data_IF_447367041562
#
_entry.id   IF_447367041562
#
_cell.length_a   1.000
_cell.length_b   1.000
_cell.length_c   1.000
_cell.angle_alpha   90.00
_cell.angle_beta   90.00
_cell.angle_gamma   90.00
#
_symmetry.space_group_name_H-M   'P 1'
#
loop_
_entity.id
_entity.type
_entity.pdbx_description
1 polymer ?
2 water ?
#
# COMPACT_ATOMS: atom_id res chain seq x y z
N UNK A 5 14.18 14.11 5.08
CA UNK A 5 13.75 12.90 4.28
C UNK A 5 14.54 12.84 2.97
N UNK A 6 15.25 11.76 2.69
CA UNK A 6 16.17 11.69 1.53
C UNK A 6 15.53 11.47 0.19
N UNK A 7 14.24 11.20 0.20
CA UNK A 7 13.49 10.96 -1.03
C UNK A 7 12.18 11.77 -1.02
N UNK A 8 11.57 11.98 -2.20
CA UNK A 8 10.28 12.69 -2.21
C UNK A 8 9.18 11.86 -1.54
N UNK A 9 8.31 12.49 -0.76
CA UNK A 9 7.24 11.80 -0.08
C UNK A 9 6.37 10.93 -0.99
N UNK A 10 5.99 11.46 -2.17
CA UNK A 10 5.12 10.64 -3.05
C UNK A 10 5.68 9.29 -3.38
N UNK A 11 7.03 9.19 -3.41
CA UNK A 11 7.70 7.93 -3.79
C UNK A 11 7.50 6.83 -2.76
N UNK A 12 7.07 7.20 -1.55
CA UNK A 12 6.82 6.28 -0.45
C UNK A 12 5.35 5.92 -0.16
N UNK A 13 4.42 6.50 -0.91
CA UNK A 13 2.97 6.31 -0.68
C UNK A 13 2.59 4.84 -0.70
N UNK A 14 3.04 4.14 -1.73
CA UNK A 14 2.71 2.74 -1.89
C UNK A 14 3.25 1.84 -0.81
N UNK A 15 4.41 2.19 -0.27
CA UNK A 15 5.06 1.41 0.79
C UNK A 15 4.39 1.64 2.12
N UNK A 16 4.06 2.91 2.40
CA UNK A 16 3.39 3.23 3.68
C UNK A 16 2.01 2.61 3.63
N UNK A 18 -1.50 -0.85 3.26
CA UNK A 18 -2.51 -1.43 4.19
C UNK A 18 -3.80 -1.75 3.39
N UNK A 19 -3.64 -2.59 2.36
CA UNK A 19 -4.72 -2.79 1.38
C UNK A 19 -5.89 -3.57 2.00
N UNK A 20 -5.70 -4.02 3.24
CA UNK A 20 -6.84 -4.53 4.05
C UNK A 20 -7.99 -3.50 4.30
N UNK A 21 -7.68 -2.23 4.11
CA UNK A 21 -8.70 -1.15 4.23
C UNK A 21 -9.49 -0.84 2.93
N UNK A 22 -9.26 -1.61 1.88
CA UNK A 22 -10.01 -1.44 0.63
C UNK A 22 -11.44 -1.84 0.87
N UNK A 23 -12.33 -1.26 0.10
CA UNK A 23 -13.72 -1.67 0.10
C UNK A 23 -13.93 -2.77 -0.93
N UNK A 24 -14.32 -3.94 -0.44
CA UNK A 24 -14.79 -5.07 -1.27
C UNK A 24 -16.33 -5.10 -1.11
N UNK A 25 -17.08 -4.81 -2.18
CA UNK A 25 -18.52 -4.90 -2.14
C UNK A 25 -18.94 -6.32 -1.89
N UNK A 26 -20.22 -6.51 -1.55
CA UNK A 26 -20.67 -7.81 -1.03
C UNK A 26 -20.28 -8.97 -1.96
N UNK A 27 -20.47 -8.80 -3.26
CA UNK A 27 -20.25 -9.90 -4.19
C UNK A 27 -18.77 -10.24 -4.33
N UNK A 28 -17.87 -9.34 -3.91
CA UNK A 28 -16.49 -9.56 -4.03
C UNK A 28 -15.80 -9.87 -2.71
N UNK A 29 -16.52 -9.91 -1.60
CA UNK A 29 -15.85 -10.13 -0.30
C UNK A 29 -15.14 -11.47 -0.17
N UNK A 30 -15.61 -12.43 -0.94
CA UNK A 30 -14.97 -13.73 -1.04
C UNK A 30 -13.59 -13.74 -1.70
N UNK A 31 -13.22 -12.60 -2.28
CA UNK A 31 -11.92 -12.37 -2.89
C UNK A 31 -10.96 -11.52 -2.09
N UNK A 32 -11.26 -11.24 -0.81
CA UNK A 32 -10.54 -10.21 -0.08
C UNK A 32 -9.44 -10.94 0.70
N UNK A 33 -8.33 -11.22 0.04
CA UNK A 33 -7.20 -11.88 0.73
C UNK A 33 -6.72 -11.09 1.97
N UNK A 34 -6.70 -9.79 1.86
CA UNK A 34 -6.01 -8.95 2.79
C UNK A 34 -6.65 -9.05 4.19
N UNK A 35 -7.95 -8.91 4.25
CA UNK A 35 -8.66 -9.03 5.52
C UNK A 35 -8.68 -10.46 6.01
N UNK A 36 -8.76 -11.43 5.09
CA UNK A 36 -8.87 -12.85 5.49
C UNK A 36 -7.63 -13.34 6.26
N UNK A 37 -6.47 -12.73 5.97
CA UNK A 37 -5.21 -13.03 6.63
C UNK A 37 -5.09 -12.52 8.09
N UNK A 38 -6.07 -11.73 8.50
CA UNK A 38 -6.07 -11.09 9.81
C UNK A 38 -6.75 -11.97 10.89
N UNK A 39 -6.34 -11.83 12.17
CA UNK A 39 -5.43 -10.83 12.69
C UNK A 39 -3.95 -11.14 12.63
N UNK A 40 -3.58 -12.38 12.24
CA UNK A 40 -2.22 -12.85 12.20
C UNK A 40 -1.40 -11.99 11.23
N UNK A 41 -2.03 -11.67 10.09
CA UNK A 41 -1.52 -10.70 9.12
C UNK A 41 -0.83 -11.30 7.93
N UNK A 42 -0.11 -10.45 7.23
CA UNK A 42 0.62 -10.84 6.06
C UNK A 42 1.93 -10.13 5.95
N UNK A 43 2.85 -10.74 5.22
CA UNK A 43 4.07 -10.13 4.83
C UNK A 43 3.88 -9.55 3.42
N UNK A 44 4.25 -8.31 3.24
CA UNK A 44 4.19 -7.70 1.91
C UNK A 44 5.58 -7.36 1.45
N UNK A 45 5.95 -7.86 0.26
CA UNK A 45 7.29 -7.58 -0.29
C UNK A 45 7.14 -6.92 -1.64
N UNK A 46 8.01 -5.94 -1.87
CA UNK A 46 8.05 -5.26 -3.17
C UNK A 46 9.46 -4.99 -3.64
N UNK A 47 9.62 -5.04 -4.97
CA UNK A 47 10.64 -4.29 -5.70
C UNK A 47 9.98 -3.11 -6.44
N UNK A 48 10.54 -1.92 -6.31
CA UNK A 48 10.01 -0.72 -6.98
C UNK A 48 11.19 -0.18 -7.80
N UNK A 49 11.06 -0.27 -9.13
CA UNK A 49 12.13 0.16 -10.05
C UNK A 49 11.77 1.48 -10.69
N UNK A 50 12.52 2.54 -10.33
CA UNK A 50 12.40 3.87 -10.90
C UNK A 50 13.15 3.88 -12.21
N UNK A 51 12.40 4.13 -13.29
CA UNK A 51 12.99 4.12 -14.64
C UNK A 51 14.17 5.11 -14.69
N UNK A 52 15.30 4.66 -15.23
CA UNK A 52 16.50 5.51 -15.35
C UNK A 52 17.09 5.94 -13.98
N UNK A 53 16.75 5.23 -12.91
CA UNK A 53 17.22 5.60 -11.59
C UNK A 53 17.29 4.35 -10.71
N UNK A 54 17.25 4.50 -9.40
CA UNK A 54 17.50 3.36 -8.55
C UNK A 54 16.24 2.55 -8.26
N UNK A 55 16.36 1.69 -7.25
CA UNK A 55 15.27 0.83 -6.89
C UNK A 55 15.15 0.72 -5.40
N UNK A 56 13.90 0.51 -4.94
CA UNK A 56 13.60 0.23 -3.54
C UNK A 56 13.24 -1.26 -3.48
N UNK A 57 13.65 -1.92 -2.42
CA UNK A 57 13.17 -3.24 -2.13
C UNK A 57 12.64 -3.11 -0.71
N UNK A 58 11.45 -3.66 -0.49
CA UNK A 58 10.77 -3.44 0.80
C UNK A 58 10.23 -4.74 1.33
N UNK A 59 10.23 -4.87 2.64
CA UNK A 59 9.62 -5.94 3.36
C UNK A 59 8.85 -5.32 4.51
N UNK A 60 7.58 -5.69 4.61
CA UNK A 60 6.69 -5.20 5.64
C UNK A 60 5.89 -6.33 6.27
N UNK A 61 5.56 -6.18 7.55
CA UNK A 61 4.57 -7.08 8.18
C UNK A 61 3.39 -6.18 8.50
N UNK A 62 2.19 -6.59 8.08
CA UNK A 62 0.98 -5.88 8.37
C UNK A 62 0.10 -6.81 9.22
N UNK A 63 -0.25 -6.38 10.42
CA UNK A 63 -1.01 -7.27 11.35
C UNK A 63 -1.65 -6.47 12.45
N UNK A 64 -2.51 -7.12 13.22
CA UNK A 64 -3.10 -6.48 14.38
C UNK A 64 -2.23 -6.66 15.62
N UNK A 65 -2.02 -5.58 16.34
CA UNK A 65 -1.45 -5.64 17.68
C UNK A 65 -2.57 -5.16 18.55
N UNK A 66 -3.28 -6.06 19.26
CA UNK A 66 -4.51 -5.61 19.94
C UNK A 66 -5.49 -5.01 18.92
N UNK A 67 -6.00 -3.82 19.23
CA UNK A 67 -7.03 -3.16 18.37
C UNK A 67 -6.44 -2.38 17.21
N UNK A 68 -5.11 -2.38 17.09
CA UNK A 68 -4.38 -1.55 16.14
C UNK A 68 -3.81 -2.35 14.98
N UNK A 69 -4.08 -1.85 13.76
CA UNK A 69 -3.48 -2.38 12.56
C UNK A 69 -2.15 -1.66 12.39
N UNK A 70 -1.05 -2.42 12.40
CA UNK A 70 0.28 -1.88 12.26
C UNK A 70 0.97 -2.42 11.01
N UNK A 71 1.74 -1.59 10.36
CA UNK A 71 2.45 -1.87 9.16
C UNK A 71 3.91 -1.44 9.46
N UNK A 72 4.77 -2.39 9.70
CA UNK A 72 6.20 -2.16 9.94
C UNK A 72 7.07 -2.60 8.80
N UNK A 73 7.87 -1.67 8.36
CA UNK A 73 8.60 -1.77 7.08
C UNK A 73 10.08 -1.56 7.20
N UNK A 74 10.84 -2.32 6.40
CA UNK A 74 12.20 -2.02 6.12
C UNK A 74 12.32 -1.76 4.62
N UNK A 75 13.04 -0.72 4.30
CA UNK A 75 13.27 -0.33 2.93
C UNK A 75 14.76 -0.13 2.69
N UNK A 76 15.24 -0.69 1.58
CA UNK A 76 16.61 -0.49 1.12
C UNK A 76 16.52 0.07 -0.29
N UNK A 77 17.20 1.22 -0.55
CA UNK A 77 17.25 1.81 -1.84
C UNK A 77 18.68 1.87 -2.33
N UNK A 78 18.91 1.39 -3.55
CA UNK A 78 20.25 1.45 -4.12
C UNK A 78 20.26 1.91 -5.54
N UNK A 79 21.48 2.25 -5.97
CA UNK A 79 21.76 2.63 -7.34
C UNK A 79 20.99 3.93 -7.77
N UNK A 80 20.69 4.82 -6.81
CA UNK A 80 20.05 6.09 -7.16
C UNK A 80 21.11 7.12 -7.66
N UNK A 81 20.66 7.98 -8.56
CA UNK A 81 21.45 9.11 -9.02
C UNK A 81 21.33 10.29 -8.05
N UNK A 82 22.49 10.84 -7.72
CA UNK A 82 22.66 11.92 -6.76
C UNK A 82 21.82 13.16 -7.15
N UNK A 83 21.82 13.39 -8.46
CA UNK A 83 21.15 14.51 -9.12
C UNK A 83 19.94 14.06 -9.97
N UNK A 84 19.43 12.85 -9.73
CA UNK A 84 18.23 12.38 -10.44
C UNK A 84 16.97 12.89 -9.77
N UNK A 85 15.81 12.44 -10.26
CA UNK A 85 14.51 12.94 -9.78
C UNK A 85 14.18 12.63 -8.33
N UNK A 86 14.81 11.58 -7.79
CA UNK A 86 14.47 11.08 -6.46
C UNK A 86 15.34 11.79 -5.43
N UNK A 87 16.66 11.50 -5.44
CA UNK A 87 17.57 12.14 -4.51
C UNK A 87 17.71 13.66 -4.68
N UNK A 88 17.42 14.14 -5.89
CA UNK A 88 17.43 15.56 -6.18
C UNK A 88 16.09 16.23 -5.92
N UNK A 89 15.11 15.46 -5.44
CA UNK A 89 13.78 16.00 -5.08
C UNK A 89 13.10 16.83 -6.19
N UNK A 90 12.88 16.22 -7.33
CA UNK A 90 12.34 16.90 -8.51
C UNK A 90 10.95 16.38 -8.91
N UNK A 91 10.19 15.85 -7.94
CA UNK A 91 8.88 15.28 -8.17
C UNK A 91 7.80 16.22 -7.57
N UNK A 92 6.72 16.48 -8.33
CA UNK A 92 5.60 17.31 -7.85
C UNK A 92 4.92 16.61 -6.65
N UNK A 93 4.33 17.41 -5.78
CA UNK A 93 3.61 16.88 -4.60
C UNK A 93 2.15 16.61 -4.89
N UNK A 94 1.90 15.49 -5.60
CA UNK A 94 0.56 15.12 -6.04
C UNK A 94 0.62 13.64 -6.41
N UNK A 95 -0.51 13.12 -6.90
CA UNK A 95 -0.63 11.67 -7.03
C UNK A 95 -1.79 11.25 -7.94
N UNK A 96 -1.46 10.45 -8.97
CA UNK A 96 -2.39 9.93 -9.95
C UNK A 96 -3.27 8.73 -9.48
N UNK A 97 -4.57 8.75 -9.73
CA UNK A 97 -5.45 7.60 -9.42
C UNK A 97 -5.30 6.54 -10.49
N UNK A 98 -5.34 5.27 -10.10
CA UNK A 98 -5.26 4.21 -11.11
C UNK A 98 -5.65 2.89 -10.46
N UNK A 99 -5.67 1.88 -11.31
CA UNK A 99 -6.13 0.58 -10.97
C UNK A 99 -4.94 -0.34 -10.75
N UNK A 100 -4.94 -1.01 -9.62
CA UNK A 100 -3.96 -2.07 -9.28
C UNK A 100 -4.62 -3.44 -9.45
N UNK A 101 -4.11 -4.23 -10.37
CA UNK A 101 -4.59 -5.61 -10.66
C UNK A 101 -3.93 -6.64 -9.71
N UNK A 102 -4.76 -7.52 -9.14
CA UNK A 102 -4.37 -8.51 -8.15
C UNK A 102 -4.62 -9.86 -8.77
N UNK A 103 -3.67 -10.78 -8.61
CA UNK A 103 -3.87 -12.17 -9.01
C UNK A 103 -3.46 -13.07 -7.79
N UNK A 104 -4.01 -14.27 -7.72
CA UNK A 104 -3.58 -15.24 -6.73
C UNK A 104 -2.20 -15.77 -7.07
N UNK A 105 -1.48 -16.12 -6.03
CA UNK A 105 -0.20 -16.79 -6.13
C UNK A 105 -0.34 -18.03 -5.27
N UNK A 106 -0.85 -19.09 -5.89
CA UNK A 106 -1.17 -20.34 -5.24
C UNK A 106 0.01 -20.87 -4.40
N UNK A 107 1.25 -20.74 -4.89
CA UNK A 107 2.46 -21.26 -4.21
C UNK A 107 2.79 -20.66 -2.84
N UNK A 108 2.49 -19.38 -2.65
CA UNK A 108 2.78 -18.72 -1.37
C UNK A 108 1.49 -18.52 -0.57
N UNK A 109 0.44 -19.26 -0.96
CA UNK A 109 -0.85 -19.16 -0.36
C UNK A 109 -1.26 -17.70 -0.27
N UNK A 110 -0.98 -16.90 -1.31
CA UNK A 110 -1.17 -15.46 -1.21
C UNK A 110 -1.53 -14.78 -2.53
N UNK A 111 -1.06 -13.54 -2.69
CA UNK A 111 -1.35 -12.74 -3.86
C UNK A 111 -0.08 -12.05 -4.37
N UNK A 112 -0.15 -11.72 -5.65
CA UNK A 112 0.79 -10.83 -6.30
C UNK A 112 0.12 -9.72 -7.07
N UNK A 113 0.90 -8.68 -7.36
CA UNK A 113 0.46 -7.57 -8.19
C UNK A 113 1.68 -6.93 -8.86
N UNK A 114 1.51 -6.46 -10.09
CA UNK A 114 2.47 -5.50 -10.62
C UNK A 114 1.72 -4.34 -11.26
N UNK A 115 2.30 -3.14 -11.16
CA UNK A 115 1.63 -1.94 -11.57
C UNK A 115 2.71 -0.88 -11.68
N UNK A 116 2.39 0.16 -12.44
CA UNK A 116 3.28 1.25 -12.69
C UNK A 116 2.67 2.48 -12.07
N UNK A 117 3.45 3.17 -11.28
CA UNK A 117 3.12 4.48 -10.80
C UNK A 117 3.74 5.56 -11.70
N UNK A 118 2.92 6.54 -12.06
CA UNK A 118 3.35 7.73 -12.82
C UNK A 118 3.56 8.93 -11.90
N UNK A 119 4.82 9.29 -11.63
CA UNK A 119 5.13 10.47 -10.80
C UNK A 119 5.39 11.68 -11.68
N UNK A 120 4.61 12.77 -11.50
CA UNK A 120 4.95 14.01 -12.20
C UNK A 120 6.28 14.58 -11.76
N UNK A 121 7.13 14.88 -12.74
CA UNK A 121 8.35 15.62 -12.51
C UNK A 121 8.13 17.12 -12.59
N UNK A 122 8.71 17.81 -11.61
CA UNK A 122 8.70 19.27 -11.57
C UNK A 122 9.40 19.79 -12.84
N UNK A 123 8.68 20.56 -13.67
CA UNK A 123 9.29 21.11 -14.88
C UNK A 123 9.85 20.03 -15.79
N UNK A 124 9.18 18.89 -15.84
CA UNK A 124 9.54 17.87 -16.80
C UNK A 124 8.37 16.94 -17.00
N UNK A 125 8.67 15.72 -17.45
CA UNK A 125 7.62 14.80 -17.86
C UNK A 125 7.27 13.82 -16.71
N UNK A 126 7.32 12.51 -16.95
CA UNK A 126 6.85 11.51 -15.97
C UNK A 126 8.04 10.60 -15.51
N UNK A 127 8.16 10.43 -14.19
CA UNK A 127 9.06 9.46 -13.60
C UNK A 127 8.24 8.20 -13.28
N UNK A 128 8.49 7.13 -14.03
CA UNK A 128 7.81 5.87 -13.83
C UNK A 128 8.45 5.09 -12.70
N UNK A 129 7.62 4.48 -11.87
CA UNK A 129 8.04 3.56 -10.80
C UNK A 129 7.31 2.24 -10.97
N UNK A 130 8.00 1.25 -11.53
CA UNK A 130 7.43 -0.07 -11.74
C UNK A 130 7.43 -0.85 -10.44
N UNK A 131 6.26 -1.28 -10.03
CA UNK A 131 6.05 -2.06 -8.81
C UNK A 131 5.84 -3.57 -9.07
N UNK A 132 6.57 -4.41 -8.33
CA UNK A 132 6.34 -5.87 -8.22
C UNK A 132 6.03 -6.23 -6.75
N UNK A 133 4.93 -6.88 -6.52
CA UNK A 133 4.47 -7.07 -5.14
C UNK A 133 4.11 -8.52 -4.92
N UNK A 134 4.46 -9.04 -3.75
CA UNK A 134 3.96 -10.32 -3.36
C UNK A 134 3.54 -10.22 -1.89
N UNK A 135 2.44 -10.89 -1.57
CA UNK A 135 1.94 -10.94 -0.17
C UNK A 135 1.73 -12.42 0.27
N UNK A 136 2.17 -12.73 1.47
CA UNK A 136 2.12 -14.09 2.03
C UNK A 136 1.54 -14.01 3.42
N UNK A 137 0.60 -14.90 3.78
CA UNK A 137 0.05 -14.85 5.14
C UNK A 137 1.08 -15.23 6.21
N UNK A 138 0.96 -14.67 7.39
CA UNK A 138 1.86 -14.98 8.47
C UNK A 138 1.36 -16.27 9.12
N UNK A 139 0.05 -16.36 9.38
CA UNK A 139 -0.55 -17.50 10.10
C UNK A 139 -0.80 -18.66 9.18
N UNK A 140 -1.21 -19.79 9.77
CA UNK A 140 -1.46 -21.01 9.04
C UNK A 140 -2.94 -21.28 8.74
N UNK A 141 -3.82 -20.33 9.08
CA UNK A 141 -5.26 -20.55 8.92
C UNK A 141 -5.69 -20.40 7.47
N UNK A 142 -6.98 -20.73 7.16
CA UNK A 142 -7.33 -20.58 5.75
C UNK A 142 -7.43 -19.11 5.33
N UNK A 143 -7.09 -18.84 4.09
CA UNK A 143 -7.18 -17.48 3.56
C UNK A 143 -7.99 -17.54 2.28
N UNK A 144 -8.45 -16.38 1.83
CA UNK A 144 -9.23 -16.29 0.58
C UNK A 144 -8.26 -15.93 -0.57
N UNK A 145 -8.07 -16.87 -1.50
CA UNK A 145 -7.22 -16.63 -2.63
C UNK A 145 -8.18 -16.10 -3.69
N UNK A 146 -7.89 -14.91 -4.24
CA UNK A 146 -8.93 -14.29 -5.09
C UNK A 146 -8.86 -14.73 -6.55
N UNK A 147 -9.98 -14.62 -7.25
CA UNK A 147 -9.96 -14.55 -8.72
C UNK A 147 -9.38 -13.21 -9.08
N UNK A 148 -8.87 -13.11 -10.28
CA UNK A 148 -8.40 -11.83 -10.82
C UNK A 148 -9.38 -10.66 -10.66
N UNK A 149 -8.84 -9.54 -10.18
CA UNK A 149 -9.64 -8.34 -9.98
C UNK A 149 -8.70 -7.12 -9.86
N UNK A 150 -9.26 -5.92 -9.65
CA UNK A 150 -8.43 -4.75 -9.44
C UNK A 150 -8.94 -3.89 -8.28
N UNK A 151 -8.01 -3.07 -7.74
CA UNK A 151 -8.31 -2.07 -6.71
C UNK A 151 -8.20 -0.73 -7.38
N UNK A 152 -9.32 -0.03 -7.50
CA UNK A 152 -9.32 1.34 -7.98
C UNK A 152 -8.87 2.23 -6.81
N UNK A 153 -7.72 2.88 -6.98
CA UNK A 153 -7.07 3.54 -5.84
C UNK A 153 -6.86 5.02 -6.10
N UNK A 154 -7.38 5.83 -5.21
CA UNK A 154 -7.24 7.23 -5.31
C UNK A 154 -6.55 7.75 -4.05
N UNK A 155 -5.63 8.71 -4.27
CA UNK A 155 -4.76 9.24 -3.21
C UNK A 155 -4.60 10.76 -3.30
N UNK A 156 -4.96 11.49 -2.24
CA UNK A 156 -4.75 12.91 -2.19
C UNK A 156 -3.69 13.22 -1.14
N UNK A 157 -2.71 14.00 -1.55
CA UNK A 157 -1.58 14.41 -0.67
C UNK A 157 -1.79 15.85 -0.24
N UNK A 158 -1.55 16.11 1.04
CA UNK A 158 -1.68 17.47 1.60
C UNK A 158 -0.69 17.73 2.74
N UNK A 159 -0.78 18.94 3.30
CA UNK A 159 0.07 19.37 4.41
C UNK A 159 -0.84 19.87 5.50
N UNK A 160 -0.35 19.74 6.72
CA UNK A 160 -1.05 20.19 7.94
C UNK A 160 -0.41 21.55 8.23
N UNK A 161 -1.24 22.63 8.18
CA UNK A 161 -0.67 23.98 8.27
C UNK A 161 -0.03 24.29 9.62
N UNK A 162 -0.32 23.48 10.64
CA UNK A 162 0.30 23.69 11.97
C UNK A 162 1.39 22.69 12.31
N UNK A 163 1.79 21.87 11.33
CA UNK A 163 2.88 20.92 11.53
C UNK A 163 4.23 21.49 11.03
N UNK A 164 5.13 21.72 11.97
CA UNK A 164 6.46 22.27 11.64
C UNK A 164 7.44 21.21 11.06
N UNK A 165 7.24 19.94 11.39
CA UNK A 165 8.16 18.89 10.95
C UNK A 165 7.95 18.57 9.45
N UNK A 166 8.92 17.93 8.84
CA UNK A 166 8.74 17.44 7.45
C UNK A 166 7.67 16.31 7.57
N UNK A 167 6.60 16.41 6.80
CA UNK A 167 5.49 15.48 6.91
C UNK A 167 4.68 15.33 5.63
N UNK A 168 3.77 14.36 5.65
CA UNK A 168 2.81 14.15 4.55
C UNK A 168 1.45 13.74 5.17
N UNK A 169 0.37 14.38 4.75
CA UNK A 169 -1.02 13.94 5.02
C UNK A 169 -1.57 13.25 3.76
N UNK A 170 -2.22 12.10 3.99
CA UNK A 170 -2.64 11.20 2.95
C UNK A 170 -4.08 10.83 3.18
N UNK A 171 -4.91 11.05 2.14
CA UNK A 171 -6.27 10.59 2.15
C UNK A 171 -6.42 9.66 0.97
N UNK A 172 -6.84 8.42 1.24
CA UNK A 172 -6.93 7.43 0.15
C UNK A 172 -8.27 6.74 0.17
N UNK A 173 -8.81 6.48 -1.01
CA UNK A 173 -10.04 5.71 -1.20
C UNK A 173 -9.71 4.55 -2.15
N UNK A 174 -10.07 3.35 -1.72
CA UNK A 174 -9.78 2.15 -2.48
C UNK A 174 -11.02 1.26 -2.56
N UNK A 175 -11.41 0.90 -3.77
CA UNK A 175 -12.59 0.07 -4.07
C UNK A 175 -12.24 -1.01 -5.01
N UNK A 176 -12.56 -2.24 -4.62
CA UNK A 176 -12.33 -3.41 -5.50
C UNK A 176 -13.40 -3.48 -6.57
N UNK A 177 -12.99 -3.96 -7.74
CA UNK A 177 -13.92 -4.10 -8.84
C UNK A 177 -13.33 -5.15 -9.81
N UNK A 178 -14.06 -5.39 -10.88
CA UNK A 178 -13.49 -6.22 -11.95
C UNK A 178 -14.03 -7.64 -11.95
N UNK A 179 -14.98 -7.90 -11.05
CA UNK A 179 -15.70 -9.18 -10.99
C UNK A 179 -17.18 -8.81 -11.03
N UNK A 180 -17.93 -9.50 -11.89
CA UNK A 180 -19.36 -9.25 -12.04
C UNK A 180 -20.13 -10.24 -11.21
N UNK A 181 -21.43 -9.96 -11.15
CA UNK A 181 -22.34 -10.65 -10.26
C UNK A 181 -22.65 -12.06 -10.77
N UNK A 182 -22.39 -12.36 -12.05
CA UNK A 182 -22.52 -13.76 -12.55
C UNK A 182 -21.35 -14.68 -12.16
N UNK A 183 -20.30 -14.09 -11.58
CA UNK A 183 -19.13 -14.84 -11.17
C UNK A 183 -19.49 -15.90 -10.14
N UNK A 184 -18.79 -17.03 -10.21
CA UNK A 184 -18.93 -18.14 -9.31
C UNK A 184 -20.40 -18.49 -9.01
N UNK A 185 -21.22 -18.53 -10.08
CA UNK A 185 -22.63 -18.91 -10.00
C UNK A 185 -23.43 -18.01 -9.05
N UNK A 186 -22.99 -16.76 -8.93
CA UNK A 186 -23.61 -15.76 -8.06
C UNK A 186 -23.39 -15.99 -6.57
N UNK A 187 -22.52 -16.92 -6.20
CA UNK A 187 -22.27 -17.24 -4.78
C UNK A 187 -21.45 -16.15 -4.07
N UNK A 188 -22.07 -15.45 -3.10
CA UNK A 188 -21.37 -14.53 -2.18
C UNK A 188 -20.71 -15.24 -0.97
N UNK A 189 -21.19 -16.42 -0.59
CA UNK A 189 -20.73 -17.04 0.69
C UNK A 189 -19.22 -17.24 0.83
N UNK A 190 -18.73 -16.94 2.04
CA UNK A 190 -17.33 -17.12 2.41
C UNK A 190 -17.22 -16.86 3.92
N UNK A 191 -16.12 -17.37 4.49
CA UNK A 191 -15.76 -17.10 5.87
C UNK A 191 -15.54 -15.64 6.16
N UNK A 192 -16.15 -15.17 7.26
CA UNK A 192 -15.99 -13.79 7.67
C UNK A 192 -14.88 -13.56 8.70
N UNK A 193 -14.04 -14.57 8.90
CA UNK A 193 -12.87 -14.45 9.79
C UNK A 193 -11.93 -13.43 9.13
N UNK A 194 -11.42 -12.49 9.92
CA UNK A 194 -10.57 -11.43 9.41
C UNK A 194 -11.45 -10.26 9.03
N UNK A 195 -12.32 -10.49 8.04
CA UNK A 195 -13.22 -9.49 7.54
C UNK A 195 -14.00 -8.76 8.66
N UNK A 196 -14.48 -9.51 9.65
CA UNK A 196 -15.28 -8.94 10.78
C UNK A 196 -14.53 -7.88 11.65
N UNK A 197 -13.21 -7.86 11.59
CA UNK A 197 -12.39 -6.92 12.37
C UNK A 197 -12.36 -5.53 11.75
N UNK A 198 -12.97 -5.37 10.53
CA UNK A 198 -12.88 -4.16 9.76
C UNK A 198 -14.24 -3.45 9.64
N UNK A 199 -15.22 -3.89 10.40
CA UNK A 199 -16.58 -3.37 10.18
C UNK A 199 -16.69 -1.92 10.67
N UNK A 200 -15.79 -1.48 11.57
CA UNK A 200 -15.80 -0.11 12.04
C UNK A 200 -14.49 0.57 11.70
N UNK A 201 -14.23 1.67 12.40
CA UNK A 201 -13.00 2.43 12.27
C UNK A 201 -11.87 1.78 13.08
N UNK A 202 -10.75 1.57 12.41
CA UNK A 202 -9.57 0.87 12.99
C UNK A 202 -8.36 1.81 13.06
N UNK A 203 -7.72 1.96 14.27
CA UNK A 203 -6.54 2.82 14.32
C UNK A 203 -5.40 2.13 13.57
N UNK A 204 -4.56 2.93 12.91
CA UNK A 204 -3.39 2.45 12.12
C UNK A 204 -2.09 3.03 12.66
N UNK A 205 -1.07 2.20 12.82
CA UNK A 205 0.30 2.66 12.99
C UNK A 205 1.15 2.20 11.79
N UNK A 206 1.97 3.10 11.29
CA UNK A 206 2.96 2.79 10.26
C UNK A 206 4.33 3.21 10.78
N UNK A 207 5.31 2.33 10.64
CA UNK A 207 6.68 2.64 11.03
C UNK A 207 7.59 2.06 9.98
N UNK A 208 8.50 2.89 9.53
CA UNK A 208 9.42 2.49 8.46
C UNK A 208 10.85 2.84 8.88
N UNK A 209 11.79 1.93 8.64
CA UNK A 209 13.22 2.24 8.66
C UNK A 209 13.74 2.12 7.26
N UNK A 210 14.53 3.11 6.82
CA UNK A 210 14.94 3.14 5.44
C UNK A 210 16.45 3.47 5.31
N UNK A 211 17.01 3.08 4.19
CA UNK A 211 18.38 3.43 3.81
C UNK A 211 18.41 3.48 2.28
N UNK A 212 18.60 4.69 1.74
CA UNK A 212 18.59 4.93 0.33
C UNK A 212 19.96 5.56 -0.01
N UNK A 213 20.76 4.80 -0.74
CA UNK A 213 22.17 5.21 -1.07
C UNK A 213 22.97 5.66 0.20
N UNK A 214 22.83 4.91 1.29
CA UNK A 214 23.49 5.25 2.55
C UNK A 214 22.84 6.36 3.38
N UNK A 215 21.78 7.00 2.86
CA UNK A 215 21.04 8.04 3.64
C UNK A 215 20.01 7.28 4.46
N UNK A 216 20.20 7.23 5.77
CA UNK A 216 19.35 6.44 6.63
C UNK A 216 18.28 7.36 7.21
N UNK A 217 17.06 6.86 7.37
CA UNK A 217 15.92 7.67 7.87
C UNK A 217 14.83 6.74 8.43
N UNK A 218 13.96 7.32 9.22
CA UNK A 218 12.81 6.63 9.77
C UNK A 218 11.58 7.52 9.60
N UNK A 219 10.43 6.87 9.45
CA UNK A 219 9.16 7.57 9.34
C UNK A 219 8.14 6.87 10.24
N UNK A 220 7.34 7.65 10.95
CA UNK A 220 6.17 7.09 11.60
C UNK A 220 4.88 7.73 11.05
N UNK A 221 3.80 6.96 11.06
CA UNK A 221 2.54 7.40 10.51
C UNK A 221 1.44 6.93 11.43
N UNK A 222 0.42 7.77 11.57
CA UNK A 222 -0.75 7.44 12.37
C UNK A 222 -1.99 7.92 11.68
N UNK A 223 -3.07 7.23 11.99
CA UNK A 223 -4.36 7.57 11.49
C UNK A 223 -5.33 6.43 11.70
N UNK A 224 -6.28 6.32 10.76
CA UNK A 224 -7.30 5.31 10.88
C UNK A 224 -7.86 4.92 9.52
N UNK A 225 -8.40 3.72 9.50
CA UNK A 225 -9.05 3.11 8.34
C UNK A 225 -10.52 2.76 8.59
N UNK A 226 -11.35 2.98 7.57
CA UNK A 226 -12.78 2.60 7.62
C UNK A 226 -13.07 1.85 6.34
N UNK A 227 -12.85 0.53 6.36
CA UNK A 227 -13.02 -0.28 5.16
C UNK A 227 -14.42 -0.29 4.57
N UNK A 228 -15.43 -0.05 5.41
CA UNK A 228 -16.78 0.03 4.90
C UNK A 228 -16.89 1.02 3.73
N UNK A 229 -16.05 2.07 3.74
CA UNK A 229 -16.00 3.16 2.76
C UNK A 229 -14.71 3.18 1.94
N UNK A 230 -13.94 2.11 2.09
CA UNK A 230 -12.57 2.02 1.46
C UNK A 230 -11.65 3.17 1.80
N UNK A 231 -11.82 3.74 3.00
CA UNK A 231 -11.20 5.01 3.38
C UNK A 231 -10.04 4.86 4.38
N UNK A 232 -8.96 5.55 4.08
CA UNK A 232 -7.77 5.69 4.94
C UNK A 232 -7.38 7.18 5.09
N UNK A 233 -7.07 7.59 6.32
CA UNK A 233 -6.50 8.89 6.64
C UNK A 233 -5.23 8.61 7.43
N UNK A 234 -4.10 9.05 6.89
CA UNK A 234 -2.81 8.91 7.58
C UNK A 234 -2.01 10.21 7.53
N UNK A 235 -1.31 10.50 8.63
CA UNK A 235 -0.30 11.52 8.69
C UNK A 235 1.07 10.92 9.01
N UNK A 236 2.08 11.29 8.22
CA UNK A 236 3.42 10.77 8.40
C UNK A 236 4.42 11.85 8.78
N UNK A 237 5.39 11.51 9.63
CA UNK A 237 6.45 12.44 10.02
C UNK A 237 7.77 11.73 10.00
N UNK A 238 8.80 12.48 9.66
CA UNK A 238 10.18 12.00 9.79
C UNK A 238 10.51 11.96 11.31
N UNK A 239 11.23 10.93 11.73
CA UNK A 239 11.48 10.68 13.18
C UNK A 239 12.98 10.51 13.38
#
# INVERSE_FOLDING_TARGET
MTGKLPVPWPTLVTTFXVQCFSRYPDHMKRHDFFKSAMPEGYVQERTISFKDDGNYKTRAEVKFEGDTLVNRIELKGIDFKEDGNILGHKLEYNYNSHNVYITADKQKNGIKANFKIRHNIEDGSVQLADHYQQNTPIGDGPVLLPDNHYLSTQSKLSKDPNEKRDHMVLLEFVTAAGIGTGSRHHHHHHSRKGEELFTGVVPILVELDGDVNGHKFSVSGEGEGDATYGKLTLKFICT
#
